data_IF_075208062820
#
_entry.id   IF_075208062820
#
_cell.length_a   1.000
_cell.length_b   1.000
_cell.length_c   1.000
_cell.angle_alpha   90.00
_cell.angle_beta   90.00
_cell.angle_gamma   90.00
#
_symmetry.space_group_name_H-M   'P 1'
#
loop_
_entity.id
_entity.type
_entity.pdbx_description
1 polymer ?
#
# COMPACT_ATOMS: atom_id res chain seq x y z
N UNK A 1 26.29 -27.22 -12.34
CA UNK A 1 26.18 -28.07 -11.07
C UNK A 1 26.16 -27.31 -9.48
N UNK A 2 24.66 -26.84 -9.88
CA UNK A 2 24.46 -26.10 -8.16
C UNK A 2 24.61 -26.85 -6.92
N UNK A 3 25.55 -26.19 -6.19
CA UNK A 3 25.66 -27.02 -4.84
C UNK A 3 25.39 -26.51 -3.42
N UNK A 4 23.68 -27.34 -3.52
CA UNK A 4 22.78 -26.85 -2.85
C UNK A 4 23.77 -27.53 -1.20
N UNK A 5 24.04 -26.53 -0.37
CA UNK A 5 24.56 -27.06 0.81
C UNK A 5 23.07 -27.30 1.78
N UNK A 6 22.94 -28.75 2.23
CA UNK A 6 22.52 -29.42 3.12
C UNK A 6 23.01 -29.73 4.44
N UNK A 7 22.29 -29.74 5.45
CA UNK A 7 22.78 -30.21 6.92
C UNK A 7 22.76 -31.66 6.71
N UNK A 8 23.98 -32.39 7.77
CA UNK A 8 23.81 -34.25 7.74
C UNK A 8 22.50 -34.51 7.79
N UNK A 9 21.18 -33.45 8.40
CA UNK A 9 19.88 -34.48 8.68
C UNK A 9 19.15 -34.04 7.54
N UNK A 10 19.96 -33.95 6.30
CA UNK A 10 18.76 -33.31 4.82
C UNK A 10 17.38 -32.26 4.85
N UNK A 11 17.64 -31.62 6.54
CA UNK A 11 17.14 -30.38 5.92
C UNK A 11 17.44 -29.16 5.33
N UNK A 12 16.70 -28.78 4.78
CA UNK A 12 17.12 -27.23 4.57
C UNK A 12 17.54 -25.81 5.63
N UNK A 13 18.73 -25.43 5.26
CA UNK A 13 18.94 -24.42 6.32
C UNK A 13 17.96 -23.32 6.50
N UNK A 14 17.26 -23.10 7.42
CA UNK A 14 16.13 -22.41 7.73
C UNK A 14 17.14 -21.40 8.13
N UNK A 15 16.95 -20.30 6.55
CA UNK A 15 17.50 -19.02 7.08
C UNK A 15 16.24 -18.42 7.63
N UNK A 16 16.91 -17.68 9.11
CA UNK A 16 15.77 -17.08 10.09
C UNK A 16 15.75 -15.47 9.37
N UNK A 17 14.37 -15.95 9.04
CA UNK A 17 13.76 -14.88 8.10
C UNK A 17 13.46 -13.65 8.94
N UNK A 18 13.83 -12.89 9.75
CA UNK A 18 13.39 -11.76 10.54
C UNK A 18 12.36 -11.00 9.84
N UNK A 19 11.03 -11.10 10.44
CA UNK A 19 9.95 -10.45 10.18
C UNK A 19 9.82 -9.11 9.83
N UNK A 20 9.20 -8.62 8.05
CA UNK A 20 9.57 -7.55 8.03
C UNK A 20 8.63 -6.58 8.66
N UNK A 21 8.65 -5.23 9.02
CA UNK A 21 7.73 -4.28 9.61
C UNK A 21 6.42 -4.55 9.25
N UNK A 22 6.06 -4.92 8.22
CA UNK A 22 4.82 -4.89 7.39
C UNK A 22 4.24 -6.34 7.87
N UNK A 23 4.94 -7.57 8.52
CA UNK A 23 4.69 -8.98 8.93
C UNK A 23 4.60 -8.66 10.06
N UNK A 24 5.36 -8.11 11.01
CA UNK A 24 5.61 -7.51 12.68
C UNK A 24 4.28 -7.06 13.00
N UNK A 25 3.87 -5.77 11.66
CA UNK A 25 2.44 -5.06 12.14
C UNK A 25 1.42 -5.82 11.79
N UNK A 26 1.04 -7.05 11.12
CA UNK A 26 -0.12 -8.11 10.61
C UNK A 26 -0.16 -8.70 11.88
N UNK A 27 0.73 -9.18 12.73
CA UNK A 27 1.21 -10.19 13.20
C UNK A 27 0.37 -9.39 14.85
N UNK A 28 1.54 -8.26 15.28
CA UNK A 28 0.42 -7.90 16.47
C UNK A 28 -0.85 -7.36 16.48
N UNK A 29 -1.41 -6.64 15.19
CA UNK A 29 -3.08 -6.81 15.00
C UNK A 29 -3.82 -7.84 14.84
N UNK A 30 -3.28 -8.72 15.02
CA UNK A 30 -4.10 -10.19 14.34
C UNK A 30 -3.92 -10.74 15.99
N UNK A 31 -2.98 -10.30 16.62
CA UNK A 31 -2.76 -10.53 18.24
C UNK A 31 -4.33 -9.61 19.28
N UNK A 32 -4.35 -8.89 18.53
CA UNK A 32 -5.63 -7.75 18.95
C UNK A 32 -6.72 -7.93 18.33
N UNK A 33 -6.93 -8.73 17.55
CA UNK A 33 -8.14 -9.00 16.37
C UNK A 33 -8.49 -8.02 15.75
N UNK A 34 -7.68 -7.20 15.08
CA UNK A 34 -7.79 -5.81 14.22
C UNK A 34 -7.55 -6.19 12.90
N UNK A 35 -8.39 -5.67 11.91
CA UNK A 35 -7.74 -5.42 10.73
C UNK A 35 -6.77 -4.17 10.76
N UNK A 36 -5.67 -4.28 9.90
CA UNK A 36 -4.99 -2.91 9.50
C UNK A 36 -5.73 -1.72 8.97
N UNK A 37 -5.75 -0.68 9.83
CA UNK A 37 -5.70 0.88 8.87
C UNK A 37 -4.60 0.74 7.85
N UNK A 38 -4.80 1.09 6.52
CA UNK A 38 -3.53 1.46 5.67
C UNK A 38 -4.19 2.67 4.95
N UNK A 39 -3.36 3.63 5.14
CA UNK A 39 -3.57 4.91 4.26
C UNK A 39 -2.82 5.40 3.35
N UNK A 40 -3.04 6.35 2.32
CA UNK A 40 -2.90 6.36 0.88
C UNK A 40 -2.83 8.25 0.81
N UNK A 41 -1.43 8.58 0.77
CA UNK A 41 -1.05 10.15 -0.02
C UNK A 41 -0.44 10.02 -0.90
N UNK A 42 -0.38 10.86 -1.70
CA UNK A 42 0.81 11.41 -2.80
C UNK A 42 2.02 12.25 -1.93
N UNK A 43 3.28 11.95 -2.18
CA UNK A 43 4.51 12.94 -1.69
C UNK A 43 4.49 13.69 -2.28
N UNK A 44 4.39 15.02 -1.88
CA UNK A 44 4.55 16.59 -2.42
C UNK A 44 3.02 17.11 -2.40
N UNK A 45 2.32 16.71 -2.35
CA UNK A 45 0.49 17.27 -2.30
C UNK A 45 0.32 17.34 -1.10
N UNK A 46 0.10 19.15 -0.50
CA UNK A 46 0.02 19.79 -1.66
C UNK A 46 1.01 21.01 -1.84
N UNK A 47 2.03 20.21 -1.14
CA UNK A 47 3.33 21.18 -0.93
C UNK A 47 4.20 20.08 -0.57
N UNK A 48 5.45 19.38 -0.22
CA UNK A 48 6.63 18.79 0.27
C UNK A 48 6.31 18.79 1.76
N UNK A 49 6.55 20.16 2.43
CA UNK A 49 6.32 20.15 4.26
C UNK A 49 5.01 20.11 4.15
N UNK A 50 3.68 20.63 3.60
CA UNK A 50 2.51 19.82 3.87
C UNK A 50 2.23 18.34 3.94
N UNK A 51 2.86 17.66 3.07
CA UNK A 51 2.89 16.91 2.73
C UNK A 51 3.77 15.52 3.78
N UNK A 52 4.42 16.16 4.43
CA UNK A 52 5.33 15.20 5.53
C UNK A 52 4.81 15.20 6.88
N UNK A 53 3.96 16.36 6.79
CA UNK A 53 2.71 16.86 8.15
C UNK A 53 1.67 16.17 8.16
N UNK A 54 0.98 16.30 6.80
CA UNK A 54 0.21 15.04 6.55
C UNK A 54 0.58 13.61 7.01
N UNK A 55 1.36 13.45 6.22
CA UNK A 55 1.81 11.91 6.42
C UNK A 55 1.98 11.28 8.24
N UNK A 56 2.72 12.58 9.23
CA UNK A 56 2.56 12.27 9.99
C UNK A 56 1.17 12.33 11.10
N UNK A 57 0.32 13.26 10.72
CA UNK A 57 -1.02 13.40 11.15
C UNK A 57 -1.52 12.12 11.25
N UNK A 58 -1.21 11.21 9.58
CA UNK A 58 -1.93 10.38 9.29
C UNK A 58 -1.59 8.93 10.22
N UNK A 59 -0.44 8.73 10.94
CA UNK A 59 0.44 7.79 11.89
C UNK A 59 -0.10 8.23 13.07
N UNK A 60 -0.46 9.42 13.91
CA UNK A 60 -0.39 10.12 15.14
C UNK A 60 -1.80 9.87 15.16
N UNK A 61 -2.61 9.58 14.35
CA UNK A 61 -4.22 9.51 14.60
C UNK A 61 -5.17 8.01 14.07
N UNK A 62 -4.00 7.04 13.74
CA UNK A 62 -4.35 5.46 14.16
C UNK A 62 -4.14 4.76 12.19
N UNK A 63 -3.61 5.28 11.98
CA UNK A 63 -3.38 4.56 10.12
C UNK A 63 -1.90 3.75 11.03
N UNK A 64 -1.77 2.41 10.62
CA UNK A 64 -0.92 1.45 11.01
C UNK A 64 0.03 1.81 9.78
N UNK A 65 -0.27 1.35 8.67
CA UNK A 65 0.71 1.81 7.47
C UNK A 65 0.55 2.79 6.04
N UNK A 66 1.37 3.35 6.05
CA UNK A 66 1.15 4.75 5.04
C UNK A 66 1.71 3.83 3.45
N UNK A 67 0.77 4.33 2.43
CA UNK A 67 1.31 4.25 1.53
C UNK A 67 1.54 5.83 0.28
N UNK A 68 2.58 5.82 0.97
CA UNK A 68 3.19 6.99 0.18
C UNK A 68 2.98 6.60 -1.59
N UNK A 69 2.48 7.46 -2.24
CA UNK A 69 2.16 7.42 -3.69
C UNK A 69 3.28 8.55 -4.66
N UNK A 70 4.24 7.80 -5.35
CA UNK A 70 5.14 8.74 -6.00
C UNK A 70 4.29 9.48 -7.50
N UNK A 71 4.20 10.73 -7.61
CA UNK A 71 3.92 10.95 -8.00
C UNK A 71 3.91 10.73 -9.86
N UNK A 72 3.21 10.87 -10.47
CA UNK A 72 3.28 10.37 -11.83
C UNK A 72 2.61 10.50 -12.69
N UNK A 73 3.18 11.13 -14.12
CA UNK A 73 1.90 12.04 -15.56
C UNK A 73 1.02 10.80 -15.69
N UNK A 74 1.31 10.00 -16.05
CA UNK A 74 0.71 8.98 -16.59
C UNK A 74 -0.25 8.16 -15.91
N UNK A 75 -1.01 7.93 -14.56
CA UNK A 75 -1.52 7.34 -13.77
C UNK A 75 -2.70 6.57 -14.20
N UNK A 76 -2.34 5.63 -15.44
CA UNK A 76 -3.62 4.87 -15.84
C UNK A 76 -4.81 3.93 -14.52
N UNK A 77 -4.44 3.68 -13.01
CA UNK A 77 -5.02 3.29 -12.32
C UNK A 77 -5.71 4.12 -10.97
N UNK A 78 -5.19 5.51 -11.03
CA UNK A 78 -5.49 6.09 -10.39
C UNK A 78 -6.87 7.10 -10.87
N UNK A 79 -7.88 7.12 -9.90
CA UNK A 79 -8.96 7.88 -9.84
C UNK A 79 -8.63 9.91 -9.95
N UNK A 80 -9.83 10.56 -10.33
CA UNK A 80 -9.27 11.92 -10.47
C UNK A 80 -9.09 12.92 -9.69
N UNK A 81 -9.53 12.17 -8.23
CA UNK A 81 -8.82 13.21 -6.99
C UNK A 81 -7.43 12.97 -6.56
N UNK A 82 -6.74 11.61 -6.74
CA UNK A 82 -5.57 11.39 -6.56
C UNK A 82 -4.71 11.87 -8.24
N UNK A 83 -5.10 11.76 -9.14
CA UNK A 83 -4.38 12.39 -10.33
C UNK A 83 -4.31 14.01 -10.47
N UNK A 84 -5.44 14.55 -9.27
CA UNK A 84 -5.18 15.95 -9.39
C UNK A 84 -4.22 16.67 -8.38
N UNK A 85 -4.14 15.21 -7.28
CA UNK A 85 -3.54 15.74 -6.07
C UNK A 85 -1.96 15.37 -6.90
N UNK A 86 -1.71 14.22 -7.58
CA UNK A 86 -0.35 13.96 -8.32
C UNK A 86 0.42 15.03 -9.02
N UNK A 87 -1.10 15.51 -9.81
CA UNK A 87 -0.52 17.06 -10.47
C UNK A 87 0.21 18.06 -10.20
N UNK A 88 -0.78 17.95 -8.65
CA UNK A 88 -0.48 19.47 -7.87
C UNK A 88 1.21 18.83 -7.70
N UNK A 89 1.75 17.88 -6.87
CA UNK A 89 2.54 17.23 -6.66
C UNK A 89 4.05 17.43 -7.57
N UNK A 90 3.81 17.44 -8.92
CA UNK A 90 4.47 17.39 -9.82
C UNK A 90 4.85 18.54 -10.41
N UNK A 91 3.60 19.28 -10.28
CA UNK A 91 4.03 21.12 -10.67
C UNK A 91 4.54 21.67 -9.57
N UNK A 92 4.88 21.10 -8.24
CA UNK A 92 5.75 21.75 -7.48
C UNK A 92 6.83 21.18 -7.90
N UNK A 93 7.07 20.70 -8.60
CA UNK A 93 9.08 19.42 -8.74
C UNK A 93 9.46 18.81 -8.42
N UNK A 94 8.19 17.73 -7.75
CA UNK A 94 8.64 16.57 -7.07
C UNK A 94 9.31 15.42 -7.83
N UNK A 95 10.10 14.40 -7.56
CA UNK A 95 10.59 13.57 -8.04
C UNK A 95 10.65 12.60 -7.03
N UNK A 96 11.23 11.19 -7.50
CA UNK A 96 11.78 10.41 -6.34
C UNK A 96 12.83 10.65 -5.62
N UNK A 97 13.51 11.06 -5.65
CA UNK A 97 14.65 11.34 -4.85
C UNK A 97 13.71 12.13 -3.07
N UNK A 98 12.75 12.63 -3.35
CA UNK A 98 12.19 13.46 -2.04
C UNK A 98 11.60 12.21 -1.18
N UNK A 99 10.88 11.14 -1.94
CA UNK A 99 10.42 10.35 -0.87
C UNK A 99 11.01 9.50 -0.32
N UNK A 100 11.93 9.89 0.01
CA UNK A 100 12.94 8.83 0.97
C UNK A 100 12.88 9.75 2.23
N UNK A 101 12.37 11.03 2.78
CA UNK A 101 12.33 11.79 3.25
C UNK A 101 10.77 11.24 4.12
N UNK A 102 10.07 11.18 2.75
CA UNK A 102 8.46 10.54 3.88
C UNK A 102 8.49 9.35 3.77
N UNK A 103 9.27 8.43 3.79
CA UNK A 103 9.75 7.21 4.37
C UNK A 103 9.90 7.13 5.48
N UNK A 104 11.02 8.10 5.85
CA UNK A 104 11.69 8.69 7.31
C UNK A 104 10.61 8.95 8.21
N UNK A 105 9.96 9.68 7.36
CA UNK A 105 8.97 10.56 8.44
C UNK A 105 7.74 9.27 8.99
N UNK A 106 6.94 8.92 8.20
CA UNK A 106 6.21 7.51 8.88
C UNK A 106 7.05 6.82 9.55
N UNK A 107 8.14 6.28 9.08
CA UNK A 107 8.96 5.48 9.97
C UNK A 107 9.68 6.32 11.31
N UNK A 108 9.56 7.52 11.51
CA UNK A 108 10.04 7.68 12.61
C UNK A 108 8.64 8.32 13.92
N UNK A 109 7.43 8.25 13.05
CA UNK A 109 6.14 8.63 13.55
C UNK A 109 5.80 6.94 14.31
N UNK A 110 6.36 6.25 13.85
CA UNK A 110 6.10 4.70 14.42
C UNK A 110 5.23 4.00 13.18
N UNK A 111 4.62 4.46 12.22
CA UNK A 111 4.06 3.56 11.16
C UNK A 111 5.04 2.78 10.30
N UNK A 112 3.78 2.12 9.25
CA UNK A 112 5.08 1.41 8.18
C UNK A 112 4.79 2.22 7.23
N UNK A 113 5.90 2.46 6.54
CA UNK A 113 5.86 3.15 5.28
C UNK A 113 6.29 2.25 4.19
N UNK A 114 5.24 2.36 3.64
CA UNK A 114 5.19 1.35 1.88
C UNK A 114 5.25 2.68 1.06
N UNK A 115 5.79 2.63 -0.77
CA UNK A 115 5.96 2.84 -1.46
C UNK A 115 4.54 2.19 -2.79
N UNK A 116 4.11 3.10 -2.53
CA UNK A 116 3.21 2.87 -4.17
C UNK A 116 3.59 3.59 -5.38
N UNK A 117 4.30 2.91 -6.09
CA UNK A 117 4.40 3.23 -7.33
C UNK A 117 4.68 2.42 -8.81
N UNK A 118 4.21 3.21 -10.22
CA UNK A 118 4.36 2.28 -11.25
C UNK A 118 5.77 1.85 -11.71
N UNK A 119 6.01 1.01 -11.86
CA UNK A 119 7.43 -0.03 -12.22
C UNK A 119 8.44 1.00 -12.77
N UNK A 120 7.78 1.51 -14.13
CA UNK A 120 8.76 2.73 -14.85
C UNK A 120 9.35 3.76 -14.05
N UNK A 121 9.31 4.42 -12.95
CA UNK A 121 9.56 4.98 -12.09
C UNK A 121 10.63 4.12 -11.59
N UNK A 122 10.71 3.39 -10.94
CA UNK A 122 11.66 2.55 -10.00
C UNK A 122 12.51 2.07 -10.90
N UNK A 123 12.36 1.63 -12.12
CA UNK A 123 13.26 0.80 -13.26
C UNK A 123 14.14 2.04 -13.63
N UNK A 124 13.99 3.24 -14.05
CA UNK A 124 14.62 3.98 -14.61
C UNK A 124 15.40 4.75 -13.27
N UNK A 125 15.15 4.62 -12.06
CA UNK A 125 15.88 5.22 -10.80
C UNK A 125 16.88 3.87 -10.67
N UNK A 126 16.87 2.99 -11.47
CA UNK A 126 17.73 1.60 -11.15
C UNK A 126 17.12 0.72 -9.69
N UNK A 127 16.91 -0.22 -9.57
CA UNK A 127 16.13 -1.25 -9.17
C UNK A 127 16.76 -1.75 -7.69
N UNK A 128 18.30 -1.88 -7.93
CA UNK A 128 19.05 -2.59 -6.82
C UNK A 128 19.01 -1.02 -5.94
N UNK A 129 19.38 0.08 -6.66
CA UNK A 129 19.63 1.23 -6.31
C UNK A 129 18.85 1.85 -5.61
N UNK A 130 17.23 2.02 -5.77
CA UNK A 130 15.94 2.26 -5.26
C UNK A 130 15.99 2.15 -3.79
N UNK A 131 15.74 -0.06 -3.70
CA UNK A 131 16.20 -1.04 -2.82
C UNK A 131 16.86 -0.39 -1.49
N UNK A 132 18.12 -0.08 -2.19
CA UNK A 132 19.32 -0.11 -0.88
C UNK A 132 19.16 1.50 -0.36
N UNK A 133 18.27 2.65 -1.11
CA UNK A 133 17.96 3.83 -0.34
C UNK A 133 16.58 3.40 0.10
N UNK A 134 15.76 2.94 -0.05
CA UNK A 134 14.33 2.52 0.46
C UNK A 134 14.70 1.77 1.78
N UNK A 135 15.53 1.09 1.95
CA UNK A 135 15.31 0.06 2.85
C UNK A 135 16.24 1.53 4.01
N UNK A 136 17.27 1.93 3.84
CA UNK A 136 18.28 2.82 4.66
C UNK A 136 17.20 4.15 4.79
N UNK A 137 16.19 4.32 4.57
CA UNK A 137 15.28 5.43 4.95
C UNK A 137 14.14 4.56 6.10
N UNK A 138 14.00 3.21 6.09
CA UNK A 138 13.56 2.88 6.85
C UNK A 138 12.00 1.96 6.62
N UNK A 139 12.30 1.94 4.95
CA UNK A 139 11.11 1.40 4.14
C UNK A 139 10.45 -0.03 4.17
N UNK A 140 9.60 -0.51 4.52
CA UNK A 140 9.24 -1.85 4.66
C UNK A 140 8.68 -2.37 3.29
N UNK A 141 7.91 -1.79 2.45
CA UNK A 141 7.43 -2.58 0.93
C UNK A 141 6.94 -1.58 -0.29
N UNK A 142 6.92 -2.35 -1.36
CA UNK A 142 6.56 -1.66 -2.49
C UNK A 142 5.59 -2.58 -3.01
N UNK A 143 4.57 -1.58 -3.41
CA UNK A 143 3.10 -1.64 -4.18
C UNK A 143 3.26 -1.41 -5.51
N UNK A 144 2.97 -2.40 -6.22
CA UNK A 144 2.99 -1.98 -8.20
C UNK A 144 2.14 -2.36 -8.40
N UNK A 145 1.29 -1.23 -8.93
CA UNK A 145 0.14 -1.83 -9.43
C UNK A 145 -0.01 -2.50 -11.57
N UNK A 146 1.05 -1.99 -11.83
CA UNK A 146 1.43 -2.31 -13.05
C UNK A 146 2.69 -3.47 -13.20
N UNK A 147 3.24 -4.38 -12.40
CA UNK A 147 4.42 -5.42 -12.40
C UNK A 147 3.48 -6.47 -11.94
N UNK A 148 3.26 -7.64 -12.88
CA UNK A 148 2.86 -8.93 -12.60
C UNK A 148 4.63 -9.38 -11.72
N UNK A 149 3.94 -10.77 -11.65
CA UNK A 149 5.10 -11.71 -10.69
C UNK A 149 5.93 -12.59 -11.43
N UNK A 150 5.81 -12.23 -12.90
CA UNK A 150 6.46 -12.92 -14.26
C UNK A 150 7.43 -12.42 -14.49
N UNK A 151 7.52 -10.76 -14.53
CA UNK A 151 8.57 -10.00 -14.91
C UNK A 151 9.10 -9.36 -14.36
N UNK A 152 8.76 -9.31 -12.47
CA UNK A 152 9.28 -8.95 -11.35
C UNK A 152 10.42 -9.22 -11.05
N UNK A 153 10.96 -10.15 -11.62
CA UNK A 153 12.30 -11.07 -11.72
C UNK A 153 13.47 -10.18 -10.80
N UNK A 154 13.87 -9.14 -11.05
CA UNK A 154 14.59 -7.79 -10.49
C UNK A 154 14.31 -6.94 -9.15
N UNK A 155 12.87 -7.26 -9.54
CA UNK A 155 12.44 -6.50 -7.84
C UNK A 155 12.50 -8.03 -7.23
N UNK A 156 12.25 -8.70 -7.36
CA UNK A 156 12.47 -9.95 -6.31
C UNK A 156 13.49 -10.26 -5.48
N UNK A 157 14.43 -10.41 -6.31
CA UNK A 157 16.06 -10.40 -6.32
C UNK A 157 16.40 -9.15 -5.08
N UNK A 158 16.50 -8.11 -5.72
CA UNK A 158 16.20 -6.45 -4.74
C UNK A 158 15.89 -6.91 -3.84
N UNK A 159 14.46 -6.94 -3.56
CA UNK A 159 13.79 -7.01 -2.54
C UNK A 159 14.28 -8.09 -1.52
N UNK A 160 14.40 -9.62 -1.99
CA UNK A 160 15.17 -10.48 -0.78
C UNK A 160 16.26 -9.92 -0.29
N UNK A 161 17.13 -9.24 -0.96
CA UNK A 161 18.63 -8.59 -0.29
C UNK A 161 18.14 -7.86 0.65
N UNK A 162 17.62 -6.66 0.44
CA UNK A 162 17.04 -5.67 1.37
C UNK A 162 15.76 -6.06 2.31
N UNK A 163 15.52 -6.97 2.36
CA UNK A 163 14.63 -7.20 3.04
C UNK A 163 13.27 -6.42 3.43
N UNK A 164 13.00 -6.01 2.06
CA UNK A 164 11.92 -5.04 1.36
C UNK A 164 10.63 -6.42 1.15
N UNK A 165 9.53 -5.83 1.46
CA UNK A 165 7.89 -6.59 0.95
C UNK A 165 7.64 -6.46 -0.64
N UNK A 166 7.19 -7.23 -1.04
CA UNK A 166 6.63 -6.58 -2.60
C UNK A 166 4.75 -7.26 -2.59
N UNK A 167 4.46 -6.17 -2.40
CA UNK A 167 2.79 -6.41 -2.64
C UNK A 167 2.19 -6.26 -4.18
N UNK A 168 2.11 -6.95 -4.82
CA UNK A 168 1.10 -7.44 -6.08
C UNK A 168 -0.26 -7.51 -5.90
N UNK A 169 -0.79 -6.34 -6.78
CA UNK A 169 -2.65 -6.42 -6.91
C UNK A 169 -3.23 -8.30 -7.42
N UNK A 170 -4.03 -8.18 -7.03
CA UNK A 170 -5.35 -9.10 -7.68
C UNK A 170 -6.15 -8.16 -7.78
N UNK A 171 -7.70 -8.51 -8.56
CA UNK A 171 -8.59 -8.11 -9.09
C UNK A 171 -10.19 -9.34 -9.21
N UNK A 172 -11.28 -9.22 -9.29
CA UNK A 172 -12.27 -10.14 -9.27
C UNK A 172 -12.15 -10.96 -10.44
N UNK A 173 -11.57 -10.63 -11.50
CA UNK A 173 -11.77 -11.48 -12.73
C UNK A 173 -10.02 -11.97 -13.06
N UNK A 174 -8.94 -11.88 -11.63
CA UNK A 174 -7.87 -12.73 -11.66
C UNK A 174 -7.86 -14.41 -11.35
N UNK A 175 -7.92 -15.18 -12.77
CA UNK A 175 -7.52 -16.60 -12.92
C UNK A 175 -7.54 -17.05 -11.47
N UNK A 176 -7.73 -18.40 -11.27
CA UNK A 176 -7.13 -19.06 -10.03
C UNK A 176 -5.40 -19.03 -9.99
N UNK A 177 -5.10 -19.79 -11.09
CA UNK A 177 -3.45 -19.50 -11.54
C UNK A 177 -2.69 -18.37 -10.93
N UNK A 178 -3.57 -17.31 -11.68
CA UNK A 178 -3.27 -15.90 -11.05
C UNK A 178 -2.86 -15.27 -9.82
N UNK A 179 -3.71 -16.01 -8.92
CA UNK A 179 -4.40 -15.57 -7.82
C UNK A 179 -2.90 -16.49 -6.56
N UNK A 180 -2.44 -17.87 -7.12
CA UNK A 180 -1.63 -18.87 -7.18
C UNK A 180 -0.23 -17.70 -6.85
N UNK A 181 -0.08 -17.58 -8.61
CA UNK A 181 1.33 -16.55 -8.80
C UNK A 181 1.51 -15.79 -7.62
N UNK A 182 0.64 -14.80 -7.43
CA UNK A 182 0.85 -14.03 -7.05
C UNK A 182 1.23 -13.92 -5.28
N UNK A 183 0.03 -14.94 -4.84
CA UNK A 183 0.29 -15.59 -3.35
C UNK A 183 1.65 -16.30 -3.19
N UNK A 184 2.26 -16.82 -3.75
CA UNK A 184 3.58 -17.41 -3.73
C UNK A 184 4.68 -16.42 -3.57
N UNK A 185 4.50 -15.37 -4.94
CA UNK A 185 5.61 -14.03 -4.27
C UNK A 185 5.58 -13.02 -3.90
N UNK A 186 4.41 -12.67 -3.34
CA UNK A 186 4.02 -11.51 -2.65
C UNK A 186 4.66 -11.87 -1.02
N UNK A 187 4.95 -10.56 -0.48
CA UNK A 187 5.65 -10.57 1.25
C UNK A 187 4.81 -9.35 1.13
N UNK A 188 4.49 -9.64 2.73
CA UNK A 188 3.62 -8.33 3.22
C UNK A 188 1.85 -8.64 3.22
N UNK A 189 1.37 -8.57 1.86
CA UNK A 189 0.12 -8.72 1.84
C UNK A 189 -0.15 -8.77 0.40
N UNK A 190 -1.33 -9.26 -0.01
CA UNK A 190 -1.92 -9.18 -1.39
C UNK A 190 -3.10 -8.03 -1.14
N UNK A 191 -2.06 -7.44 -2.35
CA UNK A 191 -3.94 -6.08 -2.92
C UNK A 191 -5.01 -6.41 -3.61
N UNK A 192 -6.10 -6.38 -2.98
CA UNK A 192 -7.50 -7.34 -3.33
C UNK A 192 -7.71 -5.44 -3.73
N UNK A 193 -7.83 -5.42 -5.06
CA UNK A 193 -8.44 -4.25 -5.70
C UNK A 193 -9.69 -4.26 -5.97
N UNK A 194 -10.69 -3.52 -6.13
CA UNK A 194 -11.91 -3.71 -6.45
C UNK A 194 -12.27 -3.29 -8.27
N UNK A 195 -11.87 -3.15 -8.53
CA UNK A 195 -11.44 -3.05 -10.54
C UNK A 195 -10.00 -2.44 -10.89
N UNK A 196 -9.33 -3.66 -11.99
CA UNK A 196 -8.38 -3.06 -12.91
C UNK A 196 -9.51 -2.35 -13.88
N UNK A 197 -9.03 -0.77 -13.63
CA UNK A 197 -9.10 -0.12 -15.48
C UNK A 197 -10.49 0.28 -15.24
N UNK A 198 -10.86 1.00 -16.26
CA UNK A 198 -11.89 2.05 -16.80
C UNK A 198 -13.83 1.59 -16.69
N UNK A 199 -13.97 2.22 -16.45
CA UNK A 199 -15.99 2.45 -16.20
C UNK A 199 -16.46 1.89 -18.18
N UNK A 200 -16.78 0.80 -17.73
CA UNK A 200 -17.15 -0.01 -19.06
C UNK A 200 -18.53 -0.85 -18.71
N UNK A 201 -19.76 -0.41 -18.83
CA UNK A 201 -21.19 -1.06 -18.24
C UNK A 201 -21.04 -2.42 -19.07
N UNK A 202 -20.85 -3.68 -18.32
CA UNK A 202 -21.04 -4.84 -18.28
C UNK A 202 -21.48 -6.03 -17.03
N UNK A 203 -22.92 -5.67 -17.70
CA UNK A 203 -23.76 -6.63 -16.63
C UNK A 203 -23.52 -8.19 -16.53
N UNK A 204 -22.42 -8.50 -16.01
CA UNK A 204 -21.60 -9.44 -15.49
C UNK A 204 -21.33 -9.60 -13.81
N UNK A 205 -21.91 -10.56 -13.26
CA UNK A 205 -21.94 -10.80 -11.72
C UNK A 205 -20.57 -10.55 -11.36
N UNK A 206 -19.65 -9.26 -11.08
CA UNK A 206 -18.44 -9.26 -10.77
C UNK A 206 -18.67 -10.18 -9.20
N UNK A 207 -17.51 -10.80 -8.94
CA UNK A 207 -17.40 -11.45 -7.32
C UNK A 207 -17.44 -10.41 -6.54
N UNK A 208 -18.18 -10.40 -4.90
CA UNK A 208 -17.95 -9.24 -4.26
C UNK A 208 -16.41 -9.60 -3.65
N UNK A 209 -16.21 -8.26 -3.25
CA UNK A 209 -14.96 -8.33 -2.53
C UNK A 209 -14.29 -8.85 -1.70
N UNK A 210 -15.46 -9.43 -0.93
CA UNK A 210 -15.12 -10.56 0.12
C UNK A 210 -14.67 -11.88 -0.56
N UNK A 211 -15.47 -12.39 -1.48
CA UNK A 211 -15.35 -13.59 -2.16
C UNK A 211 -13.96 -13.58 -2.86
N UNK A 212 -13.10 -12.51 -3.19
CA UNK A 212 -11.78 -12.07 -3.93
C UNK A 212 -10.95 -12.03 -2.67
N UNK A 213 -10.86 -11.63 -1.77
CA UNK A 213 -10.62 -12.38 -0.45
C UNK A 213 -10.55 -13.91 -0.09
N UNK A 214 -11.20 -14.11 0.09
CA UNK A 214 -11.26 -15.73 0.00
C UNK A 214 -10.78 -16.55 -0.65
N UNK A 215 -10.83 -16.33 -2.38
CA UNK A 215 -10.10 -16.79 -2.96
C UNK A 215 -8.46 -16.51 -3.34
N UNK A 216 -8.60 -14.93 -2.82
CA UNK A 216 -6.72 -15.13 -2.74
C UNK A 216 -5.82 -16.10 -1.17
N UNK A 217 -7.19 -15.77 -0.12
CA UNK A 217 -6.75 -17.14 1.08
C UNK A 217 -6.23 -18.23 0.48
N UNK A 218 -7.29 -18.56 -0.27
CA UNK A 218 -7.22 -20.13 -0.76
C UNK A 218 -6.33 -20.48 -2.10
N UNK A 219 -5.82 -19.65 -2.34
CA UNK A 219 -4.13 -19.16 -3.32
C UNK A 219 -3.24 -19.46 -2.48
N UNK A 220 -3.51 -19.29 -1.06
CA UNK A 220 -2.26 -19.27 -0.27
C UNK A 220 -1.67 -17.76 0.78
N UNK A 221 -2.03 -16.60 0.02
CA UNK A 221 -1.96 -15.41 0.84
C UNK A 221 -1.78 -14.86 2.16
N UNK A 222 -1.17 -15.15 2.57
CA UNK A 222 -1.14 -14.58 3.93
C UNK A 222 -1.77 -13.74 4.85
N UNK A 223 -1.94 -12.61 4.30
CA UNK A 223 -2.64 -11.44 4.77
C UNK A 223 -3.36 -10.56 2.85
N UNK A 224 -4.16 -10.30 3.21
CA UNK A 224 -5.05 -9.64 1.81
C UNK A 224 -5.91 -8.76 2.17
N UNK A 225 -5.44 -7.36 1.90
CA UNK A 225 -5.66 -6.00 2.17
C UNK A 225 -7.04 -5.71 0.89
N UNK A 226 -7.65 -4.62 0.96
CA UNK A 226 -8.90 -4.48 0.64
C UNK A 226 -9.06 -2.69 -0.13
N UNK A 227 -8.89 -2.24 -0.88
CA UNK A 227 -8.93 -0.92 -1.76
C UNK A 227 -10.22 -0.97 -2.69
N UNK A 228 -11.18 -0.39 -2.29
CA UNK A 228 -12.53 -0.21 -2.77
C UNK A 228 -13.32 1.28 -3.21
N UNK A 229 -12.12 2.01 -2.34
CA UNK A 229 -12.87 3.12 -2.47
C UNK A 229 -13.77 3.64 -0.93
N UNK A 230 -13.34 2.79 0.17
CA UNK A 230 -13.79 2.94 1.84
C UNK A 230 -13.41 4.92 1.86
N UNK A 231 -14.68 4.96 2.54
CA UNK A 231 -14.78 6.43 2.56
C UNK A 231 -15.81 6.98 4.29
N UNK A 232 -16.21 6.05 4.42
CA UNK A 232 -16.54 6.06 6.07
C UNK A 232 -16.46 5.45 7.00
N UNK A 233 -16.56 5.48 8.32
CA UNK A 233 -16.45 4.21 9.30
C UNK A 233 -16.90 3.38 9.11
N UNK A 234 -17.75 2.78 8.63
CA UNK A 234 -19.18 2.17 8.29
C UNK A 234 -18.73 0.83 7.24
N UNK A 235 -18.35 1.99 6.52
CA UNK A 235 -17.44 0.89 5.08
C UNK A 235 -15.96 0.18 5.64
N UNK A 236 -15.44 1.32 6.73
CA UNK A 236 -13.96 0.90 6.94
C UNK A 236 -14.48 -0.53 7.62
N UNK A 237 -15.15 -0.54 8.87
CA UNK A 237 -15.51 -1.48 9.76
C UNK A 237 -16.21 -3.18 9.03
N UNK A 238 -17.07 -2.89 7.57
CA UNK A 238 -17.56 -3.69 6.61
C UNK A 238 -16.81 -4.25 6.42
N UNK A 239 -15.39 -3.93 5.58
CA UNK A 239 -14.24 -4.28 4.85
C UNK A 239 -13.34 -4.88 6.32
N UNK A 240 -12.85 -4.48 7.29
CA UNK A 240 -12.26 -4.98 8.67
C UNK A 240 -12.99 -6.62 8.72
N UNK A 241 -13.96 -6.33 8.98
CA UNK A 241 -14.88 -7.74 8.99
C UNK A 241 -14.38 -9.14 8.24
N UNK A 242 -13.79 -8.65 7.08
CA UNK A 242 -13.48 -10.05 6.29
C UNK A 242 -11.81 -9.99 6.18
N UNK A 243 -11.45 -8.80 5.67
CA UNK A 243 -10.32 -8.60 4.74
C UNK A 243 -9.53 -8.26 6.19
N UNK A 244 -7.47 -8.88 6.02
CA UNK A 244 -6.63 -8.20 6.73
C UNK A 244 -6.27 -6.94 6.84
N UNK A 245 -6.94 -6.51 6.43
CA UNK A 245 -6.31 -4.48 6.25
C UNK A 245 -7.72 -3.98 5.37
N UNK A 246 -7.69 -2.37 5.48
CA UNK A 246 -8.62 -1.84 4.76
C UNK A 246 -7.91 -0.39 4.57
N UNK A 247 -7.86 -0.58 3.10
CA UNK A 247 -6.78 0.77 2.29
C UNK A 247 -7.97 1.67 1.82
N UNK A 248 -7.34 2.84 2.21
CA UNK A 248 -8.52 4.31 2.05
C UNK A 248 -7.21 5.00 1.50
N UNK A 249 -7.84 5.47 -0.01
CA UNK A 249 -6.75 6.56 -0.33
C UNK A 249 -7.50 8.12 -0.79
N UNK A 250 -8.71 7.89 -1.75
CA UNK A 250 -9.04 9.12 -2.50
C UNK A 250 -9.86 10.04 -1.05
N UNK A 251 -10.51 9.22 -0.49
CA UNK A 251 -11.19 10.07 1.22
C UNK A 251 -10.09 10.78 2.13
N UNK A 252 -8.85 9.92 1.85
CA UNK A 252 -8.12 11.21 3.07
C UNK A 252 -7.16 12.29 2.06
N UNK A 253 -7.01 11.64 0.51
CA UNK A 253 -6.51 12.78 -0.06
C UNK A 253 -7.43 13.42 -0.66
N UNK A 254 -8.84 13.62 -0.39
CA UNK A 254 -9.65 14.92 -0.62
C UNK A 254 -9.88 15.93 0.75
N UNK A 255 -9.39 15.35 2.22
CA UNK A 255 -9.52 16.34 2.53
C UNK A 255 -8.40 17.30 2.70
N UNK A 256 -7.55 17.17 1.77
CA UNK A 256 -6.41 18.04 1.36
C UNK A 256 -7.09 19.44 -0.01
N UNK A 257 -8.18 18.87 -0.33
CA UNK A 257 -8.44 19.29 -1.93
C UNK A 257 -10.23 20.08 -1.39
N UNK A 258 -10.07 21.10 -2.04
CA UNK A 258 -11.52 22.15 -1.90
C UNK A 258 -12.56 21.16 -2.71
N UNK A 259 -13.68 22.15 -2.19
CA UNK A 259 -14.72 21.28 -3.21
C UNK A 259 -14.60 21.23 -4.71
N UNK A 260 -14.10 22.11 -5.39
CA UNK A 260 -13.96 21.73 -7.02
C UNK A 260 -12.57 20.86 -7.30
N UNK A 261 -12.34 19.44 -6.09
CA UNK A 261 -10.74 18.41 -5.80
C UNK A 261 -10.11 18.95 -7.09
N UNK A 262 -9.69 20.15 -7.35
CA UNK A 262 -8.40 20.61 -8.15
C UNK A 262 -7.46 21.20 -7.25
N UNK A 263 -8.15 22.27 -6.42
CA UNK A 263 -7.95 23.78 -5.34
C UNK A 263 -7.25 22.80 -3.62
N UNK A 264 -5.78 23.42 -3.57
CA UNK A 264 -5.57 22.60 -2.17
C UNK A 264 -6.02 23.70 -1.16
N UNK A 265 -6.80 23.16 -0.15
CA UNK A 265 -7.20 23.71 0.84
C UNK A 265 -5.72 24.48 1.65
N UNK A 266 -6.68 25.78 2.57
CA UNK A 266 -5.09 26.59 3.58
C UNK A 266 -4.73 24.91 4.18
N UNK A 267 -3.20 24.88 4.12
CA UNK A 267 -2.48 23.81 5.12
C UNK A 267 -3.50 23.15 6.34
N UNK A 268 -3.88 24.66 7.56
CA UNK A 268 -4.66 24.70 8.92
C UNK A 268 -5.83 23.54 8.78
N UNK A 269 -6.90 23.90 7.50
CA UNK A 269 -7.79 23.79 7.41
C UNK A 269 -7.87 22.10 7.23
N UNK A 270 -6.78 21.39 5.97
CA UNK A 270 -6.52 20.43 5.36
C UNK A 270 -6.03 19.37 6.21
N UNK A 271 -5.15 19.84 6.89
CA UNK A 271 -4.89 18.72 8.37
C UNK A 271 -5.78 18.80 9.07
N UNK A 272 -6.21 19.77 9.79
CA UNK A 272 -7.45 19.36 10.66
C UNK A 272 -8.39 18.48 10.39
N UNK A 273 -8.82 18.70 9.37
CA UNK A 273 -9.65 17.84 8.35
C UNK A 273 -9.35 16.15 7.89
N UNK A 274 -8.28 16.25 7.67
CA UNK A 274 -7.34 14.71 7.51
C UNK A 274 -7.30 14.18 8.69
N UNK A 275 -6.66 15.08 10.06
CA UNK A 275 -6.96 14.32 11.39
C UNK A 275 -7.95 13.70 11.99
N UNK A 276 -9.33 14.57 11.60
CA UNK A 276 -10.74 13.93 11.90
C UNK A 276 -10.74 13.15 11.13
N UNK A 277 -11.18 13.26 9.94
CA UNK A 277 -11.16 12.12 8.90
C UNK A 277 -10.23 10.70 9.13
N UNK A 278 -9.18 10.86 9.73
CA UNK A 278 -8.15 9.29 10.08
C UNK A 278 -9.27 9.03 11.16
N UNK A 279 -8.74 9.92 12.56
CA UNK A 279 -9.67 8.99 13.73
C UNK A 279 -11.31 8.27 13.40
N UNK A 280 -11.93 8.89 12.64
CA UNK A 280 -13.19 8.40 12.56
C UNK A 280 -13.07 7.43 11.74
N UNK A 281 -12.29 7.29 10.79
CA UNK A 281 -11.99 5.81 10.11
C UNK A 281 -10.96 5.05 10.82
N UNK A 282 -9.75 5.22 11.79
CA UNK A 282 -9.32 4.24 12.85
C UNK A 282 -10.16 3.37 13.66
N UNK A 283 -11.32 4.76 14.31
CA UNK A 283 -12.58 4.22 14.96
C UNK A 283 -13.13 2.92 14.33
N UNK A 284 -13.56 3.19 13.04
CA UNK A 284 -14.18 2.47 12.51
C UNK A 284 -13.67 0.98 11.82
N UNK A 285 -12.52 1.22 11.60
CA UNK A 285 -12.25 -0.28 11.48
C UNK A 285 -11.28 -1.25 12.60
N UNK A 286 -10.92 -0.55 13.36
CA UNK A 286 -10.30 -1.22 14.46
C UNK A 286 -10.94 -1.77 15.55
N UNK A 287 -12.32 -1.29 15.79
CA UNK A 287 -13.39 -1.55 16.85
C UNK A 287 -14.61 -2.52 16.32
N UNK A 288 -14.14 -3.16 14.86
CA UNK A 288 -14.98 -4.64 14.40
C UNK A 288 -14.16 -5.39 15.16
N UNK A 289 -14.28 -6.53 15.86
CA UNK A 289 -13.96 -7.77 16.48
C UNK A 289 -14.16 -8.77 15.42
N UNK A 290 -13.18 -9.50 15.16
CA UNK A 290 -13.49 -10.65 14.01
C UNK A 290 -13.73 -12.22 14.65
#
# INVERSE_FOLDING_TARGET
MTNTATTPSGQPLGISHKPSATEAMFDRLKAENKPAFIGYLPYGFPNPDISLDALRIMVEHGVDAVEIGLPYSDPVMDGPVIQAASQIALNNGESINGVFKAVETVANAGGVPLIMSYWNLIYHYGVERFACDFENAGGAGLITPDLIPDEAGEWIEASDRHGLDRIFLVSPDSASERLELVARNARGFVYAASRMGVTGVRDTISASPETLVERARNAGARNVCVGIGVSTPEQGAKVGAYADGVIVGSALVHTLLDDDNVTAKTPKEGLRDLAAKVEALSEGIHNESR
#
